data_IF_552699615698
#
_entry.id   IF_552699615698
#
_cell.length_a   1.000
_cell.length_b   1.000
_cell.length_c   1.000
_cell.angle_alpha   90.00
_cell.angle_beta   90.00
_cell.angle_gamma   90.00
#
_symmetry.space_group_name_H-M   'P 1'
#
loop_
_entity.id
_entity.type
_entity.pdbx_description
1 polymer ?
#
# COMPACT_ATOMS: atom_id res chain seq x y z
N UNK A 1 -3.45 -2.90 7.76
CA UNK A 1 -1.80 -2.78 6.94
C UNK A 1 -0.75 -2.64 8.09
N UNK A 2 0.39 -3.70 7.23
CA UNK A 2 2.04 -3.52 8.37
C UNK A 2 2.35 -2.39 7.79
N UNK A 3 3.01 -1.67 9.09
CA UNK A 3 3.78 -0.40 8.60
C UNK A 3 5.34 -1.15 8.46
N UNK A 4 5.11 -1.61 7.33
CA UNK A 4 6.50 -2.40 6.97
C UNK A 4 6.58 -1.72 5.43
N UNK A 5 8.52 -1.51 5.29
CA UNK A 5 8.91 -1.89 3.69
C UNK A 5 9.55 -2.96 3.32
N UNK A 6 8.61 -3.31 2.48
CA UNK A 6 8.74 -5.12 1.84
C UNK A 6 9.96 -4.72 1.27
N UNK A 7 10.66 -3.76 0.58
CA UNK A 7 12.45 -3.69 0.29
C UNK A 7 13.04 -3.80 1.24
N UNK A 8 12.73 -3.73 2.46
CA UNK A 8 14.05 -4.04 3.36
C UNK A 8 13.86 -4.94 4.20
N UNK A 9 14.68 -6.04 4.39
CA UNK A 9 14.37 -7.06 5.63
C UNK A 9 14.08 -6.38 6.74
N UNK A 10 13.10 -7.41 7.38
CA UNK A 10 12.31 -6.87 8.55
C UNK A 10 12.84 -8.25 9.30
N UNK A 11 13.23 -7.86 10.67
CA UNK A 11 13.16 -8.84 11.84
C UNK A 11 12.48 -8.60 13.01
N UNK A 12 11.46 -9.30 13.37
CA UNK A 12 10.43 -8.95 14.42
C UNK A 12 11.17 -9.75 15.52
N UNK A 13 11.47 -9.15 16.69
CA UNK A 13 11.83 -9.52 17.64
C UNK A 13 10.66 -9.97 18.97
N UNK A 14 10.91 -11.03 19.77
CA UNK A 14 9.93 -11.37 20.91
C UNK A 14 8.78 -11.94 20.68
N UNK A 15 8.73 -12.17 19.57
CA UNK A 15 7.60 -12.94 19.05
C UNK A 15 7.62 -14.44 19.61
N UNK A 16 7.13 -14.36 20.83
CA UNK A 16 6.96 -15.32 22.39
C UNK A 16 6.07 -16.18 22.62
N UNK A 17 4.92 -16.24 21.67
CA UNK A 17 3.98 -16.82 21.93
C UNK A 17 3.25 -17.02 20.61
N UNK A 18 2.45 -17.80 20.22
CA UNK A 18 1.84 -18.66 19.42
C UNK A 18 0.73 -17.39 19.02
N UNK A 19 -0.05 -16.90 19.93
CA UNK A 19 -0.96 -15.98 19.74
C UNK A 19 -0.41 -14.60 18.81
N UNK A 20 1.06 -14.54 19.32
CA UNK A 20 1.35 -13.00 19.10
C UNK A 20 1.50 -13.63 17.09
N UNK A 21 2.76 -14.86 17.13
CA UNK A 21 2.77 -15.49 15.67
C UNK A 21 1.70 -15.32 14.98
N UNK A 22 0.45 -15.49 15.64
CA UNK A 22 -0.36 -15.53 14.75
C UNK A 22 -1.33 -13.80 14.11
N UNK A 23 -0.72 -13.15 15.35
CA UNK A 23 -1.78 -11.57 14.83
C UNK A 23 -0.27 -10.99 13.65
N UNK A 24 0.81 -11.86 13.80
CA UNK A 24 2.06 -11.12 13.19
C UNK A 24 1.60 -11.82 11.79
N UNK A 25 1.65 -12.74 11.63
CA UNK A 25 0.92 -13.51 10.14
C UNK A 25 -0.03 -12.76 9.58
N UNK A 26 -1.35 -12.56 10.28
CA UNK A 26 -2.38 -12.01 9.83
C UNK A 26 -1.75 -10.50 9.27
N UNK A 27 -1.30 -9.72 9.97
CA UNK A 27 -0.60 -8.63 9.70
C UNK A 27 0.28 -8.55 8.60
N UNK A 28 1.00 -9.53 7.97
CA UNK A 28 1.85 -9.51 7.32
C UNK A 28 1.77 -10.00 6.19
N UNK A 29 0.13 -10.78 6.15
CA UNK A 29 0.21 -11.33 5.02
C UNK A 29 -1.00 -10.50 3.74
N UNK A 30 -0.83 -8.97 4.57
CA UNK A 30 -1.31 -8.01 3.68
C UNK A 30 -0.77 -7.46 3.03
N UNK A 31 0.54 -8.17 3.17
CA UNK A 31 1.68 -7.09 2.23
C UNK A 31 2.96 -8.56 1.55
N UNK A 32 2.96 -9.52 1.72
CA UNK A 32 3.66 -10.67 1.47
C UNK A 32 2.80 -11.64 1.34
N UNK A 33 2.50 -12.69 -0.28
CA UNK A 33 2.59 -14.02 -0.23
C UNK A 33 2.23 -14.84 0.73
N UNK A 34 1.61 -16.12 0.86
CA UNK A 34 1.06 -16.72 1.77
C UNK A 34 2.35 -17.99 1.64
N UNK A 35 2.78 -18.07 0.42
CA UNK A 35 3.95 -18.51 0.43
C UNK A 35 5.40 -17.92 0.49
N UNK A 36 5.22 -16.96 1.39
CA UNK A 36 6.29 -16.14 1.44
C UNK A 36 7.41 -17.14 2.34
N UNK A 37 8.84 -17.09 2.13
CA UNK A 37 9.36 -18.11 3.07
C UNK A 37 10.20 -17.10 3.77
N UNK A 38 9.51 -17.15 5.09
CA UNK A 38 10.07 -16.57 6.30
C UNK A 38 10.70 -17.51 7.41
N UNK A 39 11.79 -17.03 8.29
CA UNK A 39 12.58 -17.78 9.15
C UNK A 39 12.68 -17.57 11.01
N UNK A 40 12.14 -18.09 11.56
CA UNK A 40 12.27 -18.52 12.75
C UNK A 40 13.51 -18.81 13.49
N UNK A 41 13.89 -17.89 14.03
CA UNK A 41 14.95 -18.16 14.48
C UNK A 41 14.99 -17.73 16.03
N UNK A 42 15.39 -19.14 16.84
CA UNK A 42 15.15 -19.25 18.32
C UNK A 42 16.44 -19.07 18.68
N UNK A 43 16.74 -18.42 20.08
CA UNK A 43 17.91 -18.47 20.76
C UNK A 43 19.63 -17.87 20.13
N UNK A 44 19.46 -16.85 18.99
CA UNK A 44 20.21 -16.50 18.11
C UNK A 44 21.52 -16.72 18.82
N UNK A 45 22.76 -16.67 18.22
CA UNK A 45 23.86 -16.79 18.57
C UNK A 45 24.21 -17.43 19.65
N UNK A 46 23.56 -18.15 20.76
CA UNK A 46 23.82 -19.05 21.64
C UNK A 46 23.73 -20.41 20.91
N UNK A 47 25.05 -21.33 22.13
CA UNK A 47 25.12 -23.00 21.64
C UNK A 47 23.71 -23.47 20.89
N UNK A 48 22.57 -23.00 21.78
CA UNK A 48 20.74 -23.30 21.57
C UNK A 48 19.98 -23.14 20.16
N UNK A 49 20.94 -22.25 19.33
CA UNK A 49 20.78 -21.18 17.96
C UNK A 49 19.50 -22.40 17.52
N UNK A 50 18.34 -22.43 16.88
CA UNK A 50 17.61 -23.07 15.56
C UNK A 50 17.09 -22.09 14.96
N UNK A 51 17.32 -22.22 13.73
CA UNK A 51 16.52 -21.88 12.33
C UNK A 51 15.86 -22.46 11.74
N UNK A 52 14.56 -22.05 12.00
CA UNK A 52 13.49 -22.81 10.73
C UNK A 52 12.72 -21.87 9.43
N UNK A 53 12.87 -22.36 8.62
CA UNK A 53 12.41 -21.30 7.59
C UNK A 53 11.24 -22.36 6.96
N UNK A 54 9.79 -21.60 6.72
CA UNK A 54 8.25 -21.90 6.41
C UNK A 54 7.78 -21.33 5.96
N UNK A 55 6.23 -21.23 5.35
CA UNK A 55 5.81 -20.28 4.74
C UNK A 55 4.75 -19.35 5.64
N UNK A 56 5.19 -18.22 5.24
CA UNK A 56 4.46 -17.41 6.50
C UNK A 56 2.88 -17.47 6.83
N UNK A 57 2.35 -18.50 5.89
CA UNK A 57 0.53 -18.89 6.02
C UNK A 57 0.87 -19.92 7.63
N UNK A 58 2.29 -20.85 7.45
CA UNK A 58 2.20 -21.80 8.65
C UNK A 58 3.25 -20.75 9.72
N UNK A 59 3.62 -19.84 10.26
CA UNK A 59 4.04 -19.58 10.96
C UNK A 59 3.56 -19.45 12.29
N UNK A 60 2.29 -19.53 12.78
CA UNK A 60 1.65 -19.92 13.95
C UNK A 60 1.24 -21.75 14.58
N UNK A 61 1.69 -22.51 13.58
CA UNK A 61 1.87 -23.85 13.30
C UNK A 61 2.67 -24.69 14.29
N UNK A 62 3.60 -23.74 14.56
CA UNK A 62 4.30 -24.59 15.72
C UNK A 62 4.14 -24.02 17.17
N UNK A 63 4.74 -25.01 18.28
CA UNK A 63 4.49 -24.64 19.42
C UNK A 63 5.58 -24.29 19.94
N UNK A 64 6.77 -24.02 19.26
CA UNK A 64 8.40 -23.32 19.91
C UNK A 64 8.33 -22.01 19.69
N UNK A 65 7.76 -21.31 20.80
CA UNK A 65 7.76 -20.24 21.40
C UNK A 65 8.11 -19.11 22.39
N UNK A 66 9.27 -18.69 22.75
CA UNK A 66 9.69 -18.15 23.67
C UNK A 66 10.31 -16.80 23.71
N UNK A 67 10.52 -16.15 24.82
CA UNK A 67 11.50 -15.02 24.49
C UNK A 67 12.45 -14.61 23.77
N UNK A 68 13.24 -15.57 23.60
CA UNK A 68 14.12 -15.51 22.98
C UNK A 68 14.14 -15.82 21.04
N UNK A 69 13.19 -16.04 20.63
CA UNK A 69 11.90 -16.08 19.78
C UNK A 69 11.76 -14.87 18.52
N UNK A 70 12.57 -14.73 17.10
CA UNK A 70 12.18 -13.31 16.56
C UNK A 70 12.38 -14.72 14.85
N UNK A 71 11.55 -13.51 13.74
CA UNK A 71 10.96 -13.80 13.15
C UNK A 71 11.95 -13.00 11.96
N UNK A 72 12.84 -13.50 11.23
CA UNK A 72 13.48 -12.81 10.36
C UNK A 72 12.50 -12.86 8.65
N UNK A 73 11.81 -11.87 8.28
CA UNK A 73 11.14 -11.71 6.84
C UNK A 73 12.57 -11.52 5.97
N UNK A 74 12.43 -11.92 4.67
CA UNK A 74 13.21 -11.47 3.56
C UNK A 74 12.49 -10.10 3.01
N UNK A 75 13.07 -9.56 2.55
CA UNK A 75 12.63 -8.72 1.73
C UNK A 75 11.82 -9.02 0.20
N UNK A 76 10.91 -8.12 -0.04
CA UNK A 76 10.04 -9.23 -1.67
C UNK A 76 11.49 -8.81 -2.75
N UNK A 77 11.13 -9.31 -3.83
CA UNK A 77 11.63 -9.08 -5.11
C UNK A 77 11.68 -7.87 -5.34
N UNK A 78 13.17 -7.09 -6.06
CA UNK A 78 13.11 -5.29 -6.10
C UNK A 78 11.90 -4.92 -7.07
N UNK A 79 11.44 -3.80 -6.62
CA UNK A 79 10.43 -2.88 -7.25
C UNK A 79 8.81 -3.36 -6.51
N UNK A 80 8.75 -3.94 -5.49
CA UNK A 80 7.58 -4.22 -5.24
C UNK A 80 6.99 -3.32 -4.62
N UNK A 81 7.79 -1.98 -4.40
CA UNK A 81 7.21 -1.41 -3.83
C UNK A 81 6.68 0.11 -4.26
N UNK A 82 6.01 1.35 -3.67
CA UNK A 82 5.36 2.30 -4.02
C UNK A 82 6.64 3.52 -4.09
N UNK A 83 7.68 3.46 -3.06
CA UNK A 83 9.17 4.48 -3.58
C UNK A 83 9.83 3.66 -4.08
N UNK A 84 9.86 2.10 -5.23
CA UNK A 84 10.77 2.39 -6.16
C UNK A 84 9.80 2.47 -7.27
N UNK A 85 8.69 2.69 -7.45
CA UNK A 85 7.87 3.39 -8.52
C UNK A 85 8.67 4.93 -8.86
N UNK A 86 8.13 5.67 -7.79
CA UNK A 86 8.85 7.02 -7.76
C UNK A 86 10.07 7.03 -8.12
N UNK A 87 11.24 6.37 -7.86
CA UNK A 87 12.63 6.65 -8.03
C UNK A 87 12.50 6.21 -9.73
N UNK A 88 11.35 5.30 -9.63
CA UNK A 88 11.84 4.75 -11.15
C UNK A 88 11.56 5.75 -12.34
N UNK A 89 10.47 6.64 -11.85
CA UNK A 89 9.41 7.42 -12.53
C UNK A 89 10.77 8.58 -12.13
N UNK A 90 11.70 9.14 -11.25
CA UNK A 90 12.04 10.15 -11.34
C UNK A 90 13.33 9.82 -12.18
N UNK A 91 13.77 8.80 -12.31
CA UNK A 91 15.13 8.13 -13.24
C UNK A 91 14.27 8.17 -14.51
N UNK A 92 13.53 7.91 -15.06
CA UNK A 92 13.01 8.12 -16.09
C UNK A 92 13.02 9.73 -16.80
N UNK A 93 12.36 10.93 -16.07
CA UNK A 93 12.44 11.98 -16.36
C UNK A 93 13.89 12.90 -16.02
N UNK A 94 14.74 12.18 -14.99
CA UNK A 94 16.29 12.51 -14.83
C UNK A 94 16.59 13.39 -16.28
N UNK A 95 17.35 14.03 -16.79
CA UNK A 95 18.66 14.94 -17.55
C UNK A 95 19.15 13.35 -18.71
N UNK A 96 19.01 12.39 -18.16
CA UNK A 96 20.15 11.14 -18.61
C UNK A 96 18.83 9.70 -19.29
N UNK A 97 17.37 10.42 -18.20
CA UNK A 97 16.14 9.37 -18.47
C UNK A 97 15.94 9.44 -20.18
N UNK A 98 14.18 9.54 -20.05
CA UNK A 98 13.81 8.69 -21.29
C UNK A 98 13.36 10.57 -22.07
N UNK A 99 13.45 10.40 -23.11
CA UNK A 99 13.13 11.64 -23.57
C UNK A 99 11.71 12.13 -23.86
N UNK A 100 11.10 11.04 -24.32
CA UNK A 100 9.20 11.01 -24.36
C UNK A 100 8.74 11.54 -23.12
N UNK A 101 9.11 10.71 -21.47
CA UNK A 101 9.10 10.81 -20.51
C UNK A 101 8.68 12.05 -20.05
N UNK A 102 10.31 12.72 -20.17
CA UNK A 102 10.62 13.89 -19.90
C UNK A 102 9.74 15.59 -20.68
N UNK A 103 9.59 14.87 -21.76
CA UNK A 103 8.77 16.19 -22.29
C UNK A 103 6.91 15.68 -21.71
N UNK A 104 6.51 15.27 -21.49
CA UNK A 104 5.58 15.36 -20.47
C UNK A 104 5.47 16.21 -19.33
N UNK A 105 3.95 16.77 -19.51
CA UNK A 105 3.19 17.78 -18.68
C UNK A 105 2.33 17.67 -17.98
N UNK A 106 1.56 18.07 -17.43
CA UNK A 106 0.08 17.94 -16.54
C UNK A 106 -0.87 17.52 -17.67
N UNK A 107 -0.39 19.13 -18.81
CA UNK A 107 -2.02 18.73 -19.93
C UNK A 107 -1.88 17.72 -20.24
N UNK A 108 -0.68 17.29 -21.07
CA UNK A 108 -0.22 16.49 -21.75
C UNK A 108 -0.73 14.62 -21.26
N UNK A 109 -0.09 14.46 -20.11
CA UNK A 109 -1.09 13.40 -19.08
C UNK A 109 -2.52 13.40 -19.00
N UNK A 110 -3.47 14.17 -19.53
CA UNK A 110 -5.09 14.24 -19.13
C UNK A 110 -5.49 12.80 -19.88
N UNK A 111 -4.59 13.13 -21.06
CA UNK A 111 -5.61 11.68 -22.13
C UNK A 111 -5.50 10.48 -21.76
N UNK A 112 -3.81 10.19 -21.20
CA UNK A 112 -3.56 9.03 -21.20
C UNK A 112 -4.13 8.91 -19.49
N UNK A 113 -4.42 9.28 -18.69
CA UNK A 113 -5.20 9.59 -17.50
C UNK A 113 -6.41 9.32 -17.13
N UNK A 114 -7.25 9.43 -18.34
CA UNK A 114 -8.40 9.15 -19.06
C UNK A 114 -8.57 7.80 -19.27
N UNK A 115 -7.77 7.68 -20.25
CA UNK A 115 -7.43 6.01 -21.10
C UNK A 115 -7.26 5.05 -19.88
N UNK A 116 -6.52 5.12 -18.91
CA UNK A 116 -6.11 4.25 -17.88
C UNK A 116 -7.00 3.75 -17.03
N UNK A 117 -7.97 5.22 -16.49
CA UNK A 117 -9.37 4.99 -15.68
C UNK A 117 -10.62 4.13 -16.72
N UNK A 118 -10.50 4.53 -17.94
CA UNK A 118 -11.51 3.77 -18.67
C UNK A 118 -11.32 2.15 -18.89
N UNK A 119 -9.83 2.07 -19.36
CA UNK A 119 -9.57 0.15 -19.15
C UNK A 119 -9.18 -0.32 -17.97
N UNK A 120 -8.98 0.30 -16.74
CA UNK A 120 -9.33 -0.13 -15.53
C UNK A 120 -10.94 -0.58 -15.03
N UNK A 121 -12.51 0.84 -15.78
CA UNK A 121 -13.17 0.22 -15.89
C UNK A 121 -13.99 -0.77 -16.32
N UNK A 122 -13.33 -0.57 -17.65
CA UNK A 122 -13.46 -2.09 -18.52
C UNK A 122 -13.64 -3.35 -17.96
N UNK A 123 -11.89 -3.55 -17.28
CA UNK A 123 -11.49 -4.84 -16.48
C UNK A 123 -12.25 -5.04 -15.13
N UNK A 124 -12.75 -4.05 -14.72
CA UNK A 124 -14.35 -4.17 -13.70
C UNK A 124 -15.42 -4.65 -14.20
N UNK A 125 -16.05 -3.75 -15.00
CA UNK A 125 -16.86 -4.62 -15.78
C UNK A 125 -17.17 -5.83 -16.20
N UNK A 126 -15.83 -6.39 -16.81
CA UNK A 126 -15.97 -7.43 -17.63
C UNK A 126 -16.33 -9.06 -16.24
N UNK A 127 -16.23 -8.52 -15.22
CA UNK A 127 -16.09 -9.32 -14.09
C UNK A 127 -18.08 -9.89 -14.25
N UNK A 128 -18.98 -8.60 -14.45
CA UNK A 128 -19.99 -9.10 -14.35
C UNK A 128 -20.65 -10.32 -15.08
N UNK A 129 -19.91 -11.04 -15.83
CA UNK A 129 -20.22 -12.26 -16.60
C UNK A 129 -19.47 -13.79 -15.21
N UNK A 130 -18.62 -13.44 -14.21
CA UNK A 130 -18.94 -14.43 -13.49
C UNK A 130 -16.85 -14.80 -13.71
N UNK A 131 -16.28 -13.98 -14.81
CA UNK A 131 -14.78 -14.44 -15.19
C UNK A 131 -14.02 -13.80 -14.26
N UNK A 132 -12.78 -14.19 -13.73
CA UNK A 132 -11.68 -13.80 -12.55
C UNK A 132 -10.79 -12.47 -13.30
N UNK A 133 -11.34 -11.18 -13.34
CA UNK A 133 -10.16 -10.03 -14.15
C UNK A 133 -9.38 -9.40 -13.42
N UNK A 134 -8.67 -10.46 -12.26
CA UNK A 134 -8.00 -9.72 -10.96
C UNK A 134 -6.69 -9.34 -11.17
N UNK A 135 -6.07 -10.01 -12.70
CA UNK A 135 -5.43 -9.89 -13.73
C UNK A 135 -5.29 -8.51 -14.32
N UNK A 136 -5.84 -8.17 -15.01
CA UNK A 136 -6.25 -7.25 -15.77
C UNK A 136 -6.50 -5.65 -14.69
N UNK A 137 -7.01 -6.31 -13.36
CA UNK A 137 -7.79 -5.09 -12.58
C UNK A 137 -6.27 -4.41 -12.00
N UNK A 138 -5.73 -5.39 -11.69
CA UNK A 138 -4.31 -5.31 -10.57
C UNK A 138 -3.50 -4.27 -12.09
N UNK A 139 -3.31 -4.40 -13.33
CA UNK A 139 -2.38 -4.10 -14.45
C UNK A 139 -2.61 -2.86 -14.56
N UNK A 140 -4.10 -2.46 -14.52
CA UNK A 140 -4.55 -0.87 -14.68
C UNK A 140 -4.55 -0.34 -13.82
N UNK A 141 -5.00 -0.89 -12.54
CA UNK A 141 -4.77 -0.39 -11.34
C UNK A 141 -3.11 0.33 -11.45
N UNK A 142 -2.28 -0.33 -11.54
CA UNK A 142 -0.75 -0.06 -11.58
C UNK A 142 -0.63 1.33 -12.71
N UNK A 143 -1.13 1.35 -14.26
CA UNK A 143 -1.27 2.42 -14.85
C UNK A 143 -2.01 3.67 -14.35
N UNK A 144 -3.09 3.60 -13.62
CA UNK A 144 -3.33 5.08 -12.65
C UNK A 144 -2.42 5.20 -11.69
N UNK A 145 -1.67 4.46 -11.42
CA UNK A 145 -0.88 4.47 -10.02
C UNK A 145 0.27 4.85 -10.53
N UNK A 146 0.64 5.25 -12.10
CA UNK A 146 2.16 5.13 -12.83
C UNK A 146 1.74 6.98 -13.64
N UNK A 147 0.25 7.10 -13.94
CA UNK A 147 -0.28 8.24 -14.08
C UNK A 147 -0.07 9.58 -13.44
N UNK A 148 -0.68 9.20 -11.74
CA UNK A 148 -0.98 9.77 -10.60
C UNK A 148 1.36 9.94 -10.20
N UNK A 149 1.57 9.22 -10.29
CA UNK A 149 3.03 9.19 -10.02
C UNK A 149 4.38 10.04 -10.53
N UNK A 150 3.52 10.14 -12.05
CA UNK A 150 4.32 10.88 -13.21
C UNK A 150 3.57 12.30 -12.81
N UNK A 151 2.65 12.41 -12.43
CA UNK A 151 2.33 14.01 -12.15
C UNK A 151 2.71 14.53 -11.40
N UNK A 152 2.83 13.97 -10.26
CA UNK A 152 3.38 14.10 -9.39
C UNK A 152 4.98 14.86 -9.09
N UNK A 153 5.50 13.82 -9.77
CA UNK A 153 7.25 14.08 -10.41
C UNK A 153 6.90 15.66 -11.24
N UNK A 154 6.21 15.87 -11.79
CA UNK A 154 6.11 16.91 -12.85
C UNK A 154 6.02 18.16 -11.65
N UNK A 155 4.99 18.01 -10.92
CA UNK A 155 4.65 18.93 -10.10
C UNK A 155 5.81 19.02 -9.01
N UNK A 156 6.61 18.35 -8.94
CA UNK A 156 7.97 18.72 -7.61
C UNK A 156 9.01 18.99 -8.64
N UNK A 157 9.23 18.83 -9.97
CA UNK A 157 10.51 19.74 -10.54
C UNK A 157 9.61 20.98 -10.56
N UNK A 158 8.51 21.19 -10.97
CA UNK A 158 7.79 22.70 -11.45
C UNK A 158 7.84 23.02 -9.63
N UNK A 159 8.14 23.00 -8.60
CA UNK A 159 8.16 23.23 -7.26
C UNK A 159 7.16 23.59 -6.69
N UNK A 160 5.47 22.97 -7.29
CA UNK A 160 4.74 23.02 -7.07
C UNK A 160 3.77 22.46 -5.96
N UNK A 161 4.03 21.33 -5.55
CA UNK A 161 3.96 20.00 -4.53
C UNK A 161 4.67 18.82 -4.94
N UNK A 162 4.43 18.33 -3.61
CA UNK A 162 5.35 16.68 -3.38
C UNK A 162 4.31 15.76 -3.47
N UNK A 163 4.65 14.47 -3.57
CA UNK A 163 3.71 13.45 -3.23
C UNK A 163 3.28 13.42 -1.82
N UNK A 164 3.70 13.93 -0.94
CA UNK A 164 3.41 13.55 0.95
C UNK A 164 2.50 14.68 0.85
N UNK A 165 2.65 15.84 -0.10
CA UNK A 165 1.43 17.12 0.13
C UNK A 165 0.31 16.02 -0.54
N UNK A 166 0.17 15.32 -1.42
CA UNK A 166 -1.35 14.66 -1.85
C UNK A 166 -1.89 13.84 -1.13
N UNK A 167 -0.95 13.14 -0.46
CA UNK A 167 -0.86 12.05 1.01
C UNK A 167 -1.41 12.48 1.90
N UNK A 168 -1.33 13.55 2.18
CA UNK A 168 -1.22 13.96 3.82
C UNK A 168 -3.00 15.03 3.16
N UNK A 169 -2.78 15.31 2.05
CA UNK A 169 -4.38 16.07 2.08
C UNK A 169 -5.57 15.15 1.68
N UNK A 170 -5.28 13.69 0.99
CA UNK A 170 -6.65 12.42 1.31
C UNK A 170 -6.55 12.15 2.55
N UNK A 171 -5.39 11.27 3.40
CA UNK A 171 -5.65 11.55 4.60
C UNK A 171 -6.04 11.91 5.67
N UNK A 172 -5.59 13.49 5.81
CA UNK A 172 -6.26 14.47 6.66
C UNK A 172 -7.69 14.27 6.37
N UNK A 173 -8.01 14.69 5.02
CA UNK A 173 -9.81 14.66 4.28
C UNK A 173 -10.16 13.62 5.27
N UNK A 174 -9.81 12.10 4.48
CA UNK A 174 -10.52 10.94 5.26
C UNK A 174 -11.11 10.65 6.48
N UNK A 175 -9.47 11.30 7.72
CA UNK A 175 -10.10 11.43 8.59
C UNK A 175 -10.97 11.84 9.12
N UNK A 176 -11.23 13.11 8.79
CA UNK A 176 -12.04 14.30 8.98
C UNK A 176 -13.36 13.76 8.96
N UNK A 177 -13.70 12.97 7.78
CA UNK A 177 -14.76 12.80 6.62
C UNK A 177 -15.34 11.37 7.53
N UNK A 178 -14.93 10.69 8.33
CA UNK A 178 -14.74 9.50 8.97
C UNK A 178 -14.79 9.81 10.77
N UNK A 179 -15.72 10.50 11.40
CA UNK A 179 -15.81 10.51 12.48
C UNK A 179 -16.51 9.51 13.42
N UNK A 180 -16.96 8.92 12.49
CA UNK A 180 -17.09 7.41 13.45
C UNK A 180 -16.45 6.77 13.44
N UNK A 181 -15.47 6.29 12.47
CA UNK A 181 -14.45 5.61 12.55
C UNK A 181 -13.08 6.31 13.52
N UNK A 182 -12.79 7.37 13.49
CA UNK A 182 -11.75 7.76 13.98
C UNK A 182 -11.77 8.98 15.45
N UNK A 183 -12.94 8.95 15.32
CA UNK A 183 -13.87 10.05 16.88
C UNK A 183 -14.89 9.69 17.71
N UNK A 184 -15.62 10.39 17.80
CA UNK A 184 -16.94 9.98 19.10
C UNK A 184 -17.83 9.85 17.82
N UNK A 185 -18.42 10.19 16.72
CA UNK A 185 -19.82 9.70 16.50
C UNK A 185 -20.22 8.83 16.16
N UNK A 186 -21.46 8.29 16.92
CA UNK A 186 -21.88 6.85 16.49
C UNK A 186 -22.70 7.12 15.68
N UNK A 187 -22.30 6.13 14.81
CA UNK A 187 -23.67 6.20 13.43
C UNK A 187 -24.64 4.52 13.20
N UNK A 188 -25.55 4.42 12.67
CA UNK A 188 -26.23 2.83 13.12
C UNK A 188 -26.94 2.28 11.77
N UNK A 189 -26.27 3.06 10.81
CA UNK A 189 -26.02 2.23 9.28
C UNK A 189 -25.49 3.18 8.52
N UNK A 190 -25.53 2.59 7.28
CA UNK A 190 -24.88 3.41 5.64
C UNK A 190 -25.84 4.85 5.76
N UNK A 191 -26.95 5.01 5.79
CA UNK A 191 -27.46 6.15 5.72
C UNK A 191 -27.40 7.22 6.22
N UNK A 192 -26.57 6.55 7.68
CA UNK A 192 -26.46 7.85 8.44
C UNK A 192 -25.23 8.00 8.50
N UNK A 193 -24.03 7.26 7.79
CA UNK A 193 -23.04 7.65 7.16
C UNK A 193 -23.00 8.97 5.95
N UNK A 194 -23.90 8.48 5.25
CA UNK A 194 -23.84 8.63 3.60
C UNK A 194 -24.24 10.25 3.86
N UNK A 195 -25.42 10.82 5.07
CA UNK A 195 -26.27 11.69 5.48
C UNK A 195 -24.84 12.79 6.28
N UNK A 196 -24.16 12.33 6.92
CA UNK A 196 -22.90 12.64 7.75
C UNK A 196 -22.35 12.94 6.67
N UNK A 197 -21.55 12.11 5.86
CA UNK A 197 -21.04 13.12 4.38
C UNK A 197 -21.47 13.98 3.86
N UNK A 198 -22.00 13.98 3.44
CA UNK A 198 -22.64 15.43 2.76
C UNK A 198 -22.78 16.51 3.77
N UNK A 199 -23.30 16.53 4.75
CA UNK A 199 -22.86 17.43 5.73
C UNK A 199 -21.72 17.75 5.70
N UNK A 200 -20.50 16.77 5.85
CA UNK A 200 -19.33 17.21 6.11
C UNK A 200 -18.70 17.89 4.88
N UNK A 201 -18.85 17.21 3.64
CA UNK A 201 -18.66 18.11 2.10
C UNK A 201 -19.17 19.44 2.27
N UNK A 202 -20.32 19.47 2.50
CA UNK A 202 -20.72 20.94 2.64
C UNK A 202 -19.82 21.86 3.14
N UNK A 203 -19.89 21.78 4.29
CA UNK A 203 -18.73 22.30 5.39
C UNK A 203 -17.45 22.78 4.67
N UNK A 204 -16.89 21.94 4.49
CA UNK A 204 -15.49 22.16 3.41
C UNK A 204 -15.87 22.91 2.17
N UNK A 205 -16.54 22.91 1.45
CA UNK A 205 -17.18 23.78 0.34
C UNK A 205 -17.10 25.43 1.12
N UNK A 206 -17.57 25.21 2.08
CA UNK A 206 -18.23 26.71 2.54
C UNK A 206 -17.04 27.33 3.06
N UNK A 207 -16.12 26.41 3.62
CA UNK A 207 -14.78 26.96 4.25
C UNK A 207 -13.93 27.24 2.99
N UNK A 208 -13.60 26.70 1.77
CA UNK A 208 -13.16 27.21 1.07
C UNK A 208 -13.26 28.40 -0.06
N UNK A 209 -14.94 28.82 0.40
CA UNK A 209 -15.55 30.11 -0.73
C UNK A 209 -15.46 31.52 -0.03
#
# INVERSE_FOLDING_TARGET
>A
HPMVDVNLPLLLAQVYARWLASDVKLTLLNAYPADHAVTVVTAAGSPQQRLVTLPLAELDHGDHFDHLTSVYVPPLPPHSSFTALQELVAHLRAPEGCPWDREQTLESLRGDLLDECAELLEAIDAEADGSDESAAICEELGDVLLSAVMMTQIATEEGRFQMGDAVRGIVTKLIRRHPHVFGDVSVSGVDHVLANWDVIKAQEKAEQG
#
